data_IF_560781207760
#
_entry.id   IF_560781207760
#
_cell.length_a   1.000
_cell.length_b   1.000
_cell.length_c   1.000
_cell.angle_alpha   90.00
_cell.angle_beta   90.00
_cell.angle_gamma   90.00
#
_symmetry.space_group_name_H-M   'P 1'
#
loop_
_entity.id
_entity.type
_entity.pdbx_description
1 polymer ?
#
# COMPACT_ATOMS: atom_id res chain seq x y z
N UNK A 1 -12.56 -16.94 -30.51
CA UNK A 1 -13.39 -18.00 -30.26
C UNK A 1 -11.97 -18.89 -29.15
N UNK A 2 -12.53 -19.66 -28.66
CA UNK A 2 -12.08 -20.51 -27.73
C UNK A 2 -9.94 -20.50 -27.73
N UNK A 3 -10.16 -20.97 -29.22
CA UNK A 3 -8.84 -20.70 -29.84
C UNK A 3 -7.92 -19.38 -29.90
N UNK A 4 -8.64 -18.40 -29.46
CA UNK A 4 -8.13 -17.09 -29.48
C UNK A 4 -7.95 -16.64 -28.29
N UNK A 5 -8.32 -17.52 -26.94
CA UNK A 5 -8.54 -16.51 -25.97
C UNK A 5 -7.54 -15.74 -25.11
N UNK A 6 -6.61 -16.45 -25.53
CA UNK A 6 -5.45 -15.71 -24.50
C UNK A 6 -5.42 -14.68 -25.23
N UNK A 7 -5.09 -14.25 -26.79
CA UNK A 7 -4.96 -13.08 -27.53
C UNK A 7 -6.12 -12.23 -26.87
N UNK A 8 -7.01 -12.55 -27.03
CA UNK A 8 -8.15 -11.72 -26.65
C UNK A 8 -8.04 -11.16 -25.31
N UNK A 9 -7.53 -11.92 -24.10
CA UNK A 9 -7.17 -11.35 -22.73
C UNK A 9 -6.39 -9.95 -23.34
N UNK A 10 -5.00 -10.44 -23.75
CA UNK A 10 -3.99 -9.66 -24.17
C UNK A 10 -4.92 -8.41 -24.41
N UNK A 11 -5.32 -8.24 -25.46
CA UNK A 11 -5.67 -6.99 -25.95
C UNK A 11 -6.82 -6.43 -25.10
N UNK A 12 -7.86 -6.81 -24.29
CA UNK A 12 -8.69 -6.57 -23.59
C UNK A 12 -8.20 -5.79 -22.27
N UNK A 13 -7.15 -6.70 -21.92
CA UNK A 13 -5.98 -6.27 -20.36
C UNK A 13 -5.34 -5.10 -20.53
N UNK A 14 -4.60 -5.20 -22.02
CA UNK A 14 -3.80 -3.92 -23.02
C UNK A 14 -2.35 -3.86 -21.50
N UNK A 15 -2.72 -2.95 -21.12
CA UNK A 15 -2.35 -1.50 -21.83
C UNK A 15 -2.00 -0.96 -23.15
N UNK A 16 -2.86 -0.19 -23.97
CA UNK A 16 -2.32 0.36 -24.80
C UNK A 16 -0.85 0.18 -25.30
N UNK A 17 0.23 1.15 -24.64
CA UNK A 17 1.89 0.79 -25.09
C UNK A 17 1.95 -0.52 -24.56
N UNK A 18 1.49 -1.78 -23.70
CA UNK A 18 2.18 -2.95 -23.84
C UNK A 18 2.04 -3.90 -25.02
N UNK A 19 0.73 -3.48 -25.97
CA UNK A 19 0.52 -3.71 -26.61
C UNK A 19 1.09 -3.52 -28.18
N UNK A 20 1.58 -2.18 -28.02
CA UNK A 20 2.37 -1.62 -29.62
C UNK A 20 4.11 -1.98 -29.07
N UNK A 21 4.40 -2.41 -28.44
CA UNK A 21 5.40 -2.86 -27.64
C UNK A 21 5.92 -4.42 -28.58
N UNK A 22 4.33 -5.14 -28.11
CA UNK A 22 4.64 -6.36 -28.50
C UNK A 22 4.38 -6.71 -30.14
N UNK A 23 3.46 -5.74 -30.80
CA UNK A 23 3.23 -5.80 -31.78
C UNK A 23 4.68 -5.24 -32.75
N UNK A 24 5.55 -4.30 -32.03
CA UNK A 24 6.62 -4.25 -32.69
C UNK A 24 7.86 -5.32 -33.09
N UNK A 25 8.14 -5.86 -31.56
CA UNK A 25 8.58 -7.30 -31.29
C UNK A 25 7.95 -8.08 -32.38
N UNK A 26 6.87 -8.26 -32.80
CA UNK A 26 6.13 -9.38 -33.62
C UNK A 26 7.00 -8.91 -35.07
N UNK A 27 6.98 -7.63 -35.55
CA UNK A 27 7.63 -6.87 -37.05
C UNK A 27 9.03 -7.20 -37.21
N UNK A 28 9.21 -7.58 -35.98
CA UNK A 28 10.73 -7.44 -35.73
C UNK A 28 11.73 -8.85 -35.98
N UNK A 29 10.23 -9.77 -35.82
CA UNK A 29 10.56 -10.91 -35.87
C UNK A 29 9.76 -11.41 -37.68
N UNK A 30 9.18 -10.91 -37.94
CA UNK A 30 8.49 -11.22 -39.65
C UNK A 30 7.34 -11.61 -39.08
N UNK A 31 6.72 -11.46 -37.81
CA UNK A 31 5.57 -11.82 -37.61
C UNK A 31 4.62 -11.03 -37.39
N UNK A 32 2.98 -11.00 -37.27
CA UNK A 32 1.93 -10.16 -37.32
C UNK A 32 0.84 -10.93 -35.62
N UNK A 33 1.32 -9.86 -34.93
CA UNK A 33 0.30 -10.15 -33.77
C UNK A 33 -1.36 -9.32 -33.62
N UNK A 34 -1.96 -10.12 -34.01
CA UNK A 34 -3.85 -9.15 -34.24
C UNK A 34 -4.60 -9.81 -33.19
N UNK A 35 -6.06 -9.54 -32.87
CA UNK A 35 -6.73 -9.79 -32.13
C UNK A 35 -7.25 -11.54 -32.30
N UNK A 36 -6.62 -12.28 -33.03
CA UNK A 36 -7.14 -13.87 -33.88
C UNK A 36 -5.71 -14.79 -33.07
N UNK A 37 -4.24 -14.21 -33.07
CA UNK A 37 -3.08 -14.74 -32.48
C UNK A 37 -1.73 -13.92 -33.09
N UNK A 38 -0.49 -14.45 -33.22
CA UNK A 38 0.46 -14.76 -33.74
C UNK A 38 0.43 -15.67 -34.62
N UNK A 39 0.71 -14.45 -35.98
CA UNK A 39 1.05 -15.21 -37.56
C UNK A 39 2.20 -15.14 -38.47
N UNK A 40 2.90 -16.12 -38.95
CA UNK A 40 3.55 -15.53 -39.85
C UNK A 40 2.97 -15.13 -41.23
N UNK A 41 3.84 -14.83 -41.95
CA UNK A 41 3.11 -14.21 -43.32
C UNK A 41 3.02 -15.22 -44.02
N UNK A 42 1.77 -15.32 -44.20
CA UNK A 42 1.14 -16.22 -45.44
C UNK A 42 0.66 -17.68 -44.76
N UNK A 43 0.47 -17.44 -43.38
CA UNK A 43 0.26 -18.93 -42.52
C UNK A 43 -1.25 -18.25 -42.05
N UNK A 44 -2.09 -19.67 -42.31
CA UNK A 44 -3.45 -19.31 -42.20
C UNK A 44 -4.11 -19.95 -40.55
N UNK A 45 -3.08 -20.97 -39.88
CA UNK A 45 -2.68 -20.99 -38.81
C UNK A 45 -1.70 -20.16 -37.52
N UNK A 46 -2.50 -19.70 -36.41
CA UNK A 46 -1.36 -18.64 -35.40
C UNK A 46 -0.60 -19.87 -34.67
N UNK A 47 0.92 -18.84 -34.74
CA UNK A 47 1.91 -19.53 -33.75
C UNK A 47 1.27 -19.54 -32.37
N UNK A 48 0.75 -18.85 -31.71
CA UNK A 48 -0.18 -18.47 -30.02
C UNK A 48 -1.14 -17.43 -30.23
N UNK A 49 -1.83 -18.66 -29.67
CA UNK A 49 -3.16 -17.87 -29.66
C UNK A 49 -4.45 -18.31 -28.65
N UNK A 50 -3.98 -19.16 -27.81
CA UNK A 50 -5.03 -19.93 -26.80
C UNK A 50 -4.95 -19.80 -25.53
N UNK A 51 -3.15 -19.42 -24.88
CA UNK A 51 -2.79 -18.57 -23.63
C UNK A 51 -2.05 -17.29 -23.76
N UNK A 52 -1.98 -16.80 -22.52
CA UNK A 52 -1.36 -15.19 -22.64
C UNK A 52 0.36 -15.73 -22.94
N UNK A 53 0.63 -17.12 -21.61
CA UNK A 53 1.75 -17.36 -21.96
C UNK A 53 2.34 -17.76 -23.17
N UNK A 54 1.82 -18.62 -24.46
CA UNK A 54 2.04 -19.08 -25.23
C UNK A 54 2.67 -17.77 -26.26
N UNK A 55 1.74 -16.81 -26.14
CA UNK A 55 2.01 -15.14 -26.82
C UNK A 55 3.33 -15.01 -25.79
N UNK A 56 3.71 -14.92 -24.65
CA UNK A 56 4.86 -14.18 -24.48
C UNK A 56 6.14 -15.15 -24.65
N UNK A 57 5.81 -16.79 -25.08
CA UNK A 57 6.83 -17.33 -25.19
C UNK A 57 7.51 -17.04 -26.78
N UNK A 58 6.71 -16.57 -27.68
CA UNK A 58 7.25 -16.67 -29.47
C UNK A 58 8.07 -15.17 -29.30
N UNK A 59 8.07 -14.70 -28.20
CA UNK A 59 9.19 -13.53 -27.68
C UNK A 59 10.41 -13.71 -26.66
N UNK A 60 10.25 -15.05 -26.43
CA UNK A 60 11.23 -15.18 -25.24
C UNK A 60 11.32 -14.46 -24.01
N UNK A 61 9.53 -13.85 -23.79
CA UNK A 61 9.92 -13.35 -22.15
C UNK A 61 9.50 -14.57 -21.67
N UNK A 62 8.98 -14.32 -19.91
CA UNK A 62 8.29 -15.10 -18.97
C UNK A 62 6.56 -13.99 -19.46
N UNK A 63 5.77 -14.78 -18.71
CA UNK A 63 4.50 -14.33 -18.73
C UNK A 63 4.50 -12.91 -17.93
N UNK A 64 4.08 -11.73 -18.25
CA UNK A 64 3.79 -10.30 -17.61
C UNK A 64 2.76 -10.56 -17.16
N UNK A 65 2.46 -10.78 -15.83
CA UNK A 65 1.56 -10.19 -14.61
C UNK A 65 0.75 -8.84 -15.38
N UNK A 66 -0.83 -9.25 -15.53
CA UNK A 66 -1.42 -7.16 -15.72
C UNK A 66 -1.27 -6.13 -14.86
N UNK A 67 -0.81 -6.58 -13.76
CA UNK A 67 -0.69 -5.41 -12.72
C UNK A 67 0.71 -4.37 -13.65
N UNK A 68 1.90 -5.36 -14.00
CA UNK A 68 2.68 -5.07 -14.66
C UNK A 68 3.09 -4.43 -15.93
N UNK A 69 1.50 -4.42 -17.23
CA UNK A 69 1.82 -4.21 -18.45
C UNK A 69 1.80 -2.96 -18.52
N UNK A 70 2.50 -1.68 -17.78
CA UNK A 70 2.40 -0.30 -18.14
C UNK A 70 3.46 0.51 -18.61
N UNK A 71 4.41 -0.34 -19.41
CA UNK A 71 5.33 0.05 -19.96
C UNK A 71 6.39 1.01 -19.55
N UNK A 72 6.80 0.21 -18.29
CA UNK A 72 7.81 0.81 -17.25
C UNK A 72 9.20 -0.17 -17.06
N UNK A 73 9.28 -0.71 -17.81
CA UNK A 73 10.46 -1.97 -17.54
C UNK A 73 9.78 -3.38 -17.52
N UNK A 74 8.79 -4.00 -17.15
CA UNK A 74 7.95 -5.02 -17.34
C UNK A 74 8.40 -6.24 -18.43
N UNK A 75 9.01 -5.14 -19.87
CA UNK A 75 9.71 -5.65 -20.84
C UNK A 75 11.09 -6.61 -20.78
N UNK A 76 11.75 -5.69 -20.07
CA UNK A 76 13.07 -5.90 -19.83
C UNK A 76 13.69 -6.76 -18.85
N UNK A 77 12.47 -7.25 -17.71
CA UNK A 77 12.78 -7.69 -16.91
C UNK A 77 11.85 -9.49 -16.85
N UNK A 78 11.40 -9.26 -17.94
CA UNK A 78 10.45 -10.40 -18.42
C UNK A 78 11.73 -11.36 -19.33
N UNK A 79 12.47 -10.74 -19.76
CA UNK A 79 13.74 -11.22 -20.65
C UNK A 79 15.00 -11.29 -19.80
N UNK A 80 15.18 -10.89 -19.12
CA UNK A 80 16.30 -10.96 -17.97
C UNK A 80 15.77 -12.10 -17.11
N UNK A 81 14.62 -12.54 -16.90
CA UNK A 81 14.28 -13.50 -15.93
C UNK A 81 14.08 -12.88 -14.58
N UNK A 82 13.70 -12.06 -14.31
CA UNK A 82 14.03 -10.94 -13.33
C UNK A 82 12.55 -10.34 -12.95
N UNK A 83 11.23 -10.84 -13.35
CA UNK A 83 10.52 -10.02 -13.32
C UNK A 83 9.76 -10.87 -11.50
N UNK A 84 9.75 -9.49 -10.62
CA UNK A 84 9.31 -10.18 -9.35
C UNK A 84 8.16 -10.90 -8.93
N UNK A 85 7.81 -11.68 -7.88
CA UNK A 85 7.25 -12.58 -7.15
C UNK A 85 6.48 -11.18 -6.51
N UNK A 86 4.99 -11.26 -7.42
CA UNK A 86 4.40 -9.80 -6.72
C UNK A 86 3.60 -10.17 -5.40
N UNK A 87 3.31 -9.38 -4.49
CA UNK A 87 2.49 -9.50 -3.45
C UNK A 87 1.43 -10.06 -3.53
N UNK A 88 0.60 -11.28 -2.48
CA UNK A 88 -0.93 -11.75 -2.65
C UNK A 88 -1.38 -10.82 -1.46
N UNK A 89 -2.60 -11.44 -1.00
CA UNK A 89 -3.73 -11.15 0.15
C UNK A 89 -3.37 -12.07 1.11
N UNK A 90 -2.62 -13.45 0.71
CA UNK A 90 -2.25 -14.50 1.74
C UNK A 90 -1.17 -14.11 2.57
N UNK A 91 -0.23 -13.12 1.96
CA UNK A 91 1.28 -13.03 2.57
C UNK A 91 0.92 -11.74 3.74
N UNK A 92 -0.05 -11.12 3.93
CA UNK A 92 -0.75 -10.54 4.86
C UNK A 92 -1.07 -11.13 5.76
N UNK A 93 -0.01 -10.17 7.22
CA UNK A 93 -0.49 -11.00 8.42
C UNK A 93 -1.39 -10.19 9.31
N UNK A 94 -1.81 -8.95 8.90
CA UNK A 94 -2.36 -7.84 9.84
C UNK A 94 -2.73 -6.24 8.99
N UNK A 95 -3.89 -5.55 9.51
CA UNK A 95 -3.42 -4.55 9.15
C UNK A 95 -2.89 -3.53 10.18
N UNK A 96 -2.94 -2.12 9.93
CA UNK A 96 -1.94 -1.32 10.52
C UNK A 96 -2.40 0.10 10.59
N UNK A 97 -4.09 0.31 10.11
CA UNK A 97 -4.39 1.36 10.18
C UNK A 97 -6.00 0.97 10.19
N UNK A 98 -6.81 1.13 11.39
CA UNK A 98 -7.94 1.05 11.45
C UNK A 98 -8.22 2.02 12.59
N UNK A 99 -9.67 1.96 12.70
CA UNK A 99 -10.77 3.04 13.59
C UNK A 99 -11.45 2.38 14.46
N UNK A 100 -12.32 3.25 15.42
CA UNK A 100 -13.00 2.28 16.56
C UNK A 100 -14.02 3.38 16.74
N UNK A 101 -15.48 3.18 17.51
CA UNK A 101 -15.94 4.07 18.24
C UNK A 101 -15.63 5.21 19.41
N UNK A 102 -14.12 5.12 19.00
CA UNK A 102 -13.26 5.72 20.29
C UNK A 102 -12.84 7.09 19.69
N UNK A 103 -12.66 6.95 18.35
CA UNK A 103 -12.84 8.00 17.71
C UNK A 103 -13.69 8.49 16.53
N UNK A 104 -13.66 8.02 15.46
CA UNK A 104 -14.70 8.25 14.11
C UNK A 104 -14.81 6.85 13.56
N UNK A 105 -14.83 5.64 14.05
CA UNK A 105 -14.97 4.76 13.90
C UNK A 105 -16.85 4.48 14.28
N UNK A 106 -17.03 3.13 13.13
CA UNK A 106 -18.61 2.85 13.74
C UNK A 106 -18.86 1.37 14.22
N UNK A 107 -17.24 0.84 14.52
CA UNK A 107 -17.73 -0.27 15.29
C UNK A 107 -16.79 -0.65 16.69
N UNK A 108 -17.00 -1.67 17.43
CA UNK A 108 -16.17 -1.37 19.11
C UNK A 108 -15.08 -2.17 18.97
N UNK A 109 -14.12 -1.98 20.01
CA UNK A 109 -12.95 -2.42 19.76
C UNK A 109 -12.74 -4.17 19.83
N UNK A 110 -13.60 -5.01 20.30
CA UNK A 110 -13.88 -6.29 20.57
C UNK A 110 -14.48 -6.80 18.82
N UNK A 111 -15.08 -5.56 18.34
CA UNK A 111 -16.14 -6.18 16.62
C UNK A 111 -14.75 -5.73 16.05
N UNK A 112 -13.89 -5.14 15.96
CA UNK A 112 -12.44 -5.25 15.01
C UNK A 112 -11.86 -6.26 15.22
N UNK A 113 -11.08 -6.41 16.06
CA UNK A 113 -10.64 -7.64 16.53
C UNK A 113 -10.98 -8.76 16.24
N UNK A 114 -12.11 -9.16 16.32
CA UNK A 114 -12.75 -10.94 15.78
C UNK A 114 -13.40 -10.79 14.39
N UNK A 115 -13.43 -9.43 13.47
CA UNK A 115 -13.47 -9.32 12.21
C UNK A 115 -11.88 -9.45 11.77
N UNK A 116 -11.05 -8.77 12.01
CA UNK A 116 -9.73 -9.13 11.82
C UNK A 116 -9.38 -10.53 12.01
N UNK A 117 -9.57 -11.35 12.83
CA UNK A 117 -9.37 -12.50 13.21
C UNK A 117 -10.18 -13.35 12.14
N UNK A 118 -11.52 -13.52 12.10
CA UNK A 118 -12.00 -14.22 11.04
C UNK A 118 -11.69 -13.74 9.92
N UNK A 119 -10.70 -12.67 8.96
CA UNK A 119 -9.61 -12.61 7.95
C UNK A 119 -8.40 -13.31 7.90
N UNK A 120 -8.12 -14.00 8.91
CA UNK A 120 -6.80 -14.71 9.32
C UNK A 120 -5.30 -13.93 9.94
N UNK A 121 -5.74 -13.10 9.79
CA UNK A 121 -5.13 -12.08 10.82
C UNK A 121 -4.19 -12.33 12.06
N UNK A 122 -3.17 -12.05 12.31
CA UNK A 122 -2.28 -12.60 13.47
C UNK A 122 -2.31 -11.32 14.10
N UNK A 123 -2.54 -9.86 13.77
CA UNK A 123 -2.75 -8.61 14.44
C UNK A 123 -3.48 -7.41 14.02
N UNK A 124 -3.60 -6.56 14.41
CA UNK A 124 -4.77 -5.17 14.04
C UNK A 124 -4.09 -4.31 14.66
N UNK A 125 -3.56 -3.46 13.85
CA UNK A 125 -3.51 -1.71 14.85
C UNK A 125 -4.76 -1.01 15.13
N UNK A 126 -5.14 -0.80 16.03
CA UNK A 126 -6.26 0.01 16.48
C UNK A 126 -5.80 1.75 16.40
N UNK A 127 -5.65 2.68 15.61
CA UNK A 127 -5.19 3.69 15.03
C UNK A 127 -6.16 4.52 15.29
N UNK A 128 -6.52 5.30 16.17
CA UNK A 128 -8.02 6.00 16.61
C UNK A 128 -7.43 7.42 16.57
N UNK A 129 -8.01 8.05 16.24
CA UNK A 129 -7.10 9.81 15.72
C UNK A 129 -6.79 10.22 17.19
N UNK A 130 -5.50 10.89 17.11
CA UNK A 130 -5.24 12.22 18.24
C UNK A 130 -5.76 13.29 18.42
N UNK A 131 -6.33 13.82 19.62
CA UNK A 131 -7.28 15.13 19.93
C UNK A 131 -6.04 16.35 19.00
N UNK A 132 -7.00 16.86 17.95
CA UNK A 132 -6.50 18.27 17.73
C UNK A 132 -7.33 19.26 17.21
N UNK A 133 -6.79 20.39 17.12
CA UNK A 133 -7.90 21.80 17.36
C UNK A 133 -8.64 21.19 15.80
N UNK A 134 -8.13 20.64 14.47
CA UNK A 134 -8.81 19.98 13.89
C UNK A 134 -9.55 18.98 13.80
N UNK A 135 -9.72 18.20 14.88
CA UNK A 135 -9.92 16.37 15.17
C UNK A 135 -11.01 16.33 16.33
N UNK A 136 -12.16 17.12 16.24
CA UNK A 136 -12.43 17.04 17.58
C UNK A 136 -13.11 15.73 18.43
N UNK A 137 -13.31 14.56 17.82
CA UNK A 137 -13.59 13.15 18.08
C UNK A 137 -12.24 12.83 18.73
N UNK A 138 -11.33 13.06 18.36
CA UNK A 138 -9.97 12.28 18.65
C UNK A 138 -9.52 12.52 20.27
N UNK A 139 -8.95 11.21 20.47
CA UNK A 139 -8.05 11.03 22.02
C UNK A 139 -7.27 11.69 22.58
N UNK A 140 -7.29 12.56 23.66
CA UNK A 140 -6.47 12.98 24.28
C UNK A 140 -5.20 11.79 25.10
N UNK A 141 -4.51 12.51 25.63
CA UNK A 141 -3.13 11.56 26.01
C UNK A 141 -4.30 10.59 27.31
N UNK A 142 -5.04 11.01 28.00
CA UNK A 142 -5.56 9.87 28.97
C UNK A 142 -6.95 9.05 28.69
N UNK A 143 -7.56 9.44 27.40
CA UNK A 143 -8.49 8.39 26.79
C UNK A 143 -7.28 7.54 25.84
N UNK A 144 -6.54 7.87 25.18
CA UNK A 144 -5.37 7.24 24.95
C UNK A 144 -5.01 6.54 25.76
N UNK A 145 -4.85 6.35 26.94
CA UNK A 145 -4.16 5.49 27.87
C UNK A 145 -5.10 4.81 28.48
N UNK A 146 -6.25 5.07 28.41
CA UNK A 146 -7.54 4.00 28.80
C UNK A 146 -7.62 3.08 27.41
N UNK A 147 -7.73 3.53 26.31
CA UNK A 147 -7.38 2.62 25.38
C UNK A 147 -6.38 1.70 24.79
N UNK A 148 -5.61 1.68 25.95
CA UNK A 148 -4.37 1.06 25.57
C UNK A 148 -4.51 -0.16 26.97
N UNK A 149 -4.73 0.08 28.35
CA UNK A 149 -5.13 -0.69 29.23
C UNK A 149 -6.51 -1.74 29.00
N UNK A 150 -7.31 -0.93 27.89
CA UNK A 150 -8.54 -2.16 27.16
C UNK A 150 -8.17 -2.77 26.05
N UNK A 151 -6.88 -2.51 25.02
CA UNK A 151 -6.22 -3.24 24.44
C UNK A 151 -5.14 -4.45 25.12
N UNK A 152 -4.70 -4.02 26.30
CA UNK A 152 -3.96 -5.11 26.88
C UNK A 152 -4.93 -5.92 27.44
N UNK A 153 -6.14 -5.47 28.28
CA UNK A 153 -6.79 -6.42 28.74
C UNK A 153 -7.81 -7.52 27.74
N UNK A 154 -7.78 -7.29 26.66
CA UNK A 154 -8.11 -8.12 25.63
C UNK A 154 -6.92 -9.00 25.18
N UNK A 155 -5.74 -8.61 24.61
CA UNK A 155 -4.62 -8.98 23.98
C UNK A 155 -4.35 -10.40 25.81
N UNK A 156 -4.66 -10.37 26.84
CA UNK A 156 -5.18 -11.39 27.89
C UNK A 156 -5.84 -12.64 27.37
N UNK A 157 -7.07 -12.24 27.02
CA UNK A 157 -7.97 -13.03 25.96
C UNK A 157 -7.18 -14.42 25.35
N UNK A 158 -6.25 -13.68 24.70
CA UNK A 158 -5.94 -14.93 23.10
C UNK A 158 -4.35 -14.82 22.96
N UNK A 159 -4.38 -15.97 22.70
CA UNK A 159 -2.61 -16.66 22.75
C UNK A 159 -2.23 -16.53 20.70
N UNK A 160 -3.30 -16.17 19.69
CA UNK A 160 -3.31 -16.49 18.70
C UNK A 160 -3.69 -15.18 17.78
N UNK A 161 -4.06 -14.37 18.55
CA UNK A 161 -3.99 -12.86 17.95
C UNK A 161 -3.30 -11.80 19.17
N UNK A 162 -3.23 -10.60 18.00
CA UNK A 162 -2.50 -9.32 19.07
C UNK A 162 -3.06 -8.00 18.46
N UNK A 163 -3.92 -6.93 19.28
CA UNK A 163 -3.90 -5.95 18.92
C UNK A 163 -3.21 -5.19 19.43
N UNK A 164 -2.69 -4.23 18.43
CA UNK A 164 -1.50 -3.27 18.60
C UNK A 164 -1.89 -1.85 19.26
N UNK A 165 -1.19 -1.23 20.36
CA UNK A 165 -1.26 -0.31 20.73
C UNK A 165 -1.02 0.88 20.28
N UNK A 166 -2.07 1.28 19.20
CA UNK A 166 -1.52 2.46 18.10
C UNK A 166 -2.47 3.94 18.64
N UNK A 167 -2.09 4.95 17.06
CA UNK A 167 -2.65 6.17 17.41
C UNK A 167 -2.12 6.41 15.82
N UNK A 168 -2.98 7.39 15.09
CA UNK A 168 -3.06 8.14 14.29
C UNK A 168 -2.89 9.43 14.82
N UNK A 169 -1.53 10.09 14.84
CA UNK A 169 -1.17 10.86 15.57
C UNK A 169 -0.85 12.76 14.43
N UNK A 170 -1.92 13.31 14.84
CA UNK A 170 -1.64 14.23 13.59
C UNK A 170 -0.37 15.22 13.55
N UNK A 171 0.28 15.64 12.67
CA UNK A 171 1.54 16.42 12.51
C UNK A 171 0.57 17.99 12.87
N UNK A 172 1.24 18.59 13.15
CA UNK A 172 0.93 20.15 12.98
C UNK A 172 1.78 20.93 12.48
N UNK A 173 1.19 22.16 12.07
CA UNK A 173 1.60 23.38 10.97
C UNK A 173 3.30 23.26 11.32
N UNK A 174 3.91 22.96 11.88
CA UNK A 174 5.72 23.05 12.20
C UNK A 174 6.10 21.92 12.19
N UNK A 175 5.55 20.84 12.24
CA UNK A 175 5.73 19.56 11.94
C UNK A 175 6.11 18.67 13.40
N UNK A 176 5.44 19.55 14.51
CA UNK A 176 5.59 18.47 15.91
C UNK A 176 4.44 17.24 15.93
N UNK A 177 4.46 16.84 16.34
CA UNK A 177 3.02 15.62 16.24
C UNK A 177 2.21 15.48 17.69
N UNK A 178 1.41 15.79 17.49
CA UNK A 178 0.14 16.21 18.53
C UNK A 178 -0.41 15.17 19.60
N UNK A 179 0.75 14.51 20.42
CA UNK A 179 0.51 14.10 21.69
C UNK A 179 1.80 13.99 22.02
N UNK A 180 1.90 13.82 23.69
CA UNK A 180 3.17 14.16 24.58
C UNK A 180 3.82 12.71 24.39
N UNK A 181 5.56 12.69 24.23
CA UNK A 181 6.01 12.16 24.26
C UNK A 181 5.81 10.63 25.34
N UNK A 182 5.68 10.94 26.46
CA UNK A 182 5.07 10.09 27.55
C UNK A 182 4.02 8.78 26.99
N UNK A 183 2.91 9.19 26.55
CA UNK A 183 1.81 8.57 25.88
C UNK A 183 2.34 8.21 24.45
N UNK A 184 3.08 8.48 23.65
CA UNK A 184 3.61 7.91 22.55
C UNK A 184 4.51 7.28 22.57
N UNK A 185 5.36 7.03 23.90
CA UNK A 185 6.17 5.90 24.50
C UNK A 185 6.09 4.79 24.89
N UNK A 186 4.35 4.69 24.97
CA UNK A 186 3.80 3.57 25.33
C UNK A 186 2.66 2.77 24.07
N UNK A 187 3.21 3.36 23.48
CA UNK A 187 2.27 2.41 21.43
C UNK A 187 3.34 1.72 21.07
N UNK A 188 2.73 0.81 20.92
CA UNK A 188 3.75 -0.31 19.81
C UNK A 188 3.98 0.06 18.31
N UNK A 189 2.71 1.22 17.35
CA UNK A 189 3.00 1.66 16.27
C UNK A 189 2.54 3.31 16.70
N UNK A 190 2.91 3.84 15.98
CA UNK A 190 2.43 5.48 15.74
C UNK A 190 2.72 5.77 14.06
N UNK A 191 1.43 5.88 13.39
CA UNK A 191 0.90 6.22 12.26
C UNK A 191 0.65 7.88 12.50
N UNK A 192 1.35 8.48 11.34
CA UNK A 192 1.27 10.14 11.50
C UNK A 192 0.92 10.30 9.83
N UNK A 193 0.30 11.92 9.80
CA UNK A 193 -0.51 12.31 9.32
C UNK A 193 -1.22 13.31 9.21
N UNK A 194 -1.33 14.57 7.99
CA UNK A 194 -1.56 15.84 7.85
C UNK A 194 -2.67 15.88 7.36
N UNK A 195 -3.89 16.12 8.68
CA UNK A 195 -4.98 16.52 8.32
C UNK A 195 -5.24 18.53 8.37
N UNK A 196 -4.32 19.24 8.17
CA UNK A 196 -4.17 20.40 8.39
C UNK A 196 -3.68 21.69 7.74
N UNK A 197 -3.94 22.45 7.14
CA UNK A 197 -2.74 23.31 6.08
C UNK A 197 -2.75 22.42 4.88
N UNK A 198 -3.67 21.94 3.81
CA UNK A 198 -3.48 21.48 2.90
C UNK A 198 -2.62 22.24 1.54
N UNK A 199 -2.82 23.42 1.81
CA UNK A 199 -2.84 25.01 0.96
C UNK A 199 -1.18 25.05 0.78
N UNK A 200 -0.71 24.59 2.06
CA UNK A 200 0.82 25.02 2.13
C UNK A 200 1.58 24.59 0.85
N UNK A 201 2.74 25.48 0.26
CA UNK A 201 3.26 25.40 -0.27
C UNK A 201 4.53 24.52 -0.35
N UNK A 202 4.89 23.91 -1.70
CA UNK A 202 5.33 22.37 -1.72
C UNK A 202 6.47 22.40 -1.09
N UNK A 203 7.30 23.32 -0.72
CA UNK A 203 8.57 23.00 0.27
C UNK A 203 8.24 23.07 1.35
N UNK A 204 7.58 23.95 2.23
CA UNK A 204 7.05 24.16 3.51
C UNK A 204 6.39 22.75 3.64
N UNK A 205 5.07 22.17 3.08
CA UNK A 205 4.58 21.72 3.32
C UNK A 205 5.29 19.92 3.34
N UNK A 206 6.80 19.84 2.36
CA UNK A 206 7.46 18.73 2.37
C UNK A 206 8.44 18.93 3.83
N UNK A 207 9.38 19.75 4.06
CA UNK A 207 9.96 20.17 5.48
C UNK A 207 8.88 20.09 6.69
N UNK A 208 7.74 19.85 6.97
CA UNK A 208 6.88 20.37 7.74
C UNK A 208 6.48 18.48 7.92
N UNK A 209 6.78 17.61 6.88
CA UNK A 209 6.72 16.50 7.36
C UNK A 209 7.96 15.29 7.61
N UNK A 210 8.97 16.13 6.94
CA UNK A 210 10.12 15.58 7.10
C UNK A 210 10.60 15.87 8.90
N UNK A 211 10.78 16.99 8.72
CA UNK A 211 10.69 17.73 10.49
C UNK A 211 9.89 16.67 11.26
N UNK A 212 8.95 16.23 11.15
CA UNK A 212 7.87 15.15 11.76
C UNK A 212 8.79 13.80 12.20
N UNK A 213 9.38 13.39 11.36
CA UNK A 213 10.03 12.43 11.24
C UNK A 213 11.07 12.23 12.14
N UNK A 214 11.55 13.38 12.48
CA UNK A 214 12.95 13.66 13.62
C UNK A 214 12.47 13.27 15.08
N UNK A 215 10.94 13.71 15.00
CA UNK A 215 10.35 12.73 16.39
C UNK A 215 11.25 11.12 16.57
N UNK A 216 11.39 10.72 17.33
CA UNK A 216 11.89 9.35 17.49
C UNK A 216 10.50 8.41 17.44
N UNK A 217 9.42 9.30 18.33
CA UNK A 217 7.82 8.45 17.83
C UNK A 217 7.17 8.24 16.54
N UNK A 218 7.79 8.80 15.21
CA UNK A 218 7.35 8.61 14.46
C UNK A 218 7.56 7.19 13.15
N UNK A 219 6.10 6.86 13.14
CA UNK A 219 6.74 5.35 12.30
C UNK A 219 6.30 5.23 10.94
N UNK A 220 5.17 5.21 10.67
CA UNK A 220 4.64 5.69 9.66
C UNK A 220 3.75 6.84 9.10
N UNK A 221 4.05 7.25 7.91
CA UNK A 221 3.23 8.57 7.41
C UNK A 221 2.34 7.96 6.44
N UNK A 222 1.23 8.02 7.08
CA UNK A 222 0.19 7.87 6.92
C UNK A 222 -0.61 8.22 5.73
N UNK A 223 -1.55 7.82 4.41
CA UNK A 223 -2.10 8.70 3.37
C UNK A 223 -1.26 9.62 2.25
N UNK A 224 0.36 9.36 2.38
CA UNK A 224 1.06 10.41 2.18
C UNK A 224 0.64 11.89 1.33
N UNK A 225 -0.30 12.01 0.87
CA UNK A 225 -0.64 13.17 -0.44
C UNK A 225 -2.16 13.79 0.37
N UNK A 226 -2.96 12.75 1.58
CA UNK A 226 -3.76 13.45 2.11
C UNK A 226 -5.30 13.58 0.99
N UNK A 227 -4.99 12.97 -0.23
CA UNK A 227 -6.40 12.78 -1.30
C UNK A 227 -7.27 12.04 -0.85
N UNK A 228 -8.49 12.94 -1.44
CA UNK A 228 -9.78 11.80 -1.45
C UNK A 228 -10.17 11.61 -2.88
N UNK A 229 -9.96 10.85 -3.84
CA UNK A 229 -10.39 10.69 -4.61
C UNK A 229 -12.25 11.19 -5.20
N UNK A 230 -12.21 12.25 -6.39
CA UNK A 230 -13.47 12.86 -6.47
C UNK A 230 -13.51 14.17 -5.49
N UNK A 231 -13.09 14.38 -4.63
CA UNK A 231 -13.46 15.38 -3.46
C UNK A 231 -12.24 16.63 -3.55
N UNK A 232 -11.06 15.70 -2.71
CA UNK A 232 -9.15 16.46 -2.56
C UNK A 232 -8.62 16.14 -2.90
N UNK A 233 -8.03 16.94 -4.48
CA UNK A 233 -6.75 16.88 -4.30
C UNK A 233 -5.67 16.79 -3.70
N UNK A 234 -4.41 15.94 -3.84
CA UNK A 234 -3.43 15.75 -2.84
C UNK A 234 -2.71 17.03 -2.21
N UNK A 235 -2.39 17.58 -1.14
CA UNK A 235 -1.68 18.60 -1.05
C UNK A 235 -0.43 18.56 -1.52
N UNK A 236 0.29 19.99 -1.97
CA UNK A 236 1.71 19.75 -2.76
C UNK A 236 2.84 19.09 -1.75
N UNK A 237 3.19 18.39 -2.36
CA UNK A 237 4.23 17.35 -1.22
C UNK A 237 5.65 17.19 -2.60
N UNK A 238 6.50 16.79 -2.06
CA UNK A 238 7.88 16.09 -2.53
C UNK A 238 7.75 14.94 -1.91
N UNK A 239 7.48 13.88 -2.71
CA UNK A 239 7.25 12.98 -2.35
C UNK A 239 8.50 11.89 -2.60
N UNK A 240 9.34 12.31 -3.37
CA UNK A 240 10.78 12.04 -3.41
C UNK A 240 11.48 12.31 -2.07
N UNK A 241 11.46 13.78 -1.85
CA UNK A 241 12.08 13.84 -0.29
C UNK A 241 11.71 13.70 0.62
N UNK A 242 10.59 13.26 0.51
CA UNK A 242 10.03 12.60 1.63
C UNK A 242 10.51 11.26 2.47
N UNK A 243 10.45 10.36 0.92
CA UNK A 243 11.00 8.96 0.97
C UNK A 243 12.57 8.22 1.20
N UNK A 244 13.15 9.89 0.91
CA UNK A 244 14.40 9.92 0.76
C UNK A 244 14.60 10.12 2.86
N UNK A 245 14.07 11.39 3.00
CA UNK A 245 14.29 11.26 4.46
C UNK A 245 13.42 10.26 5.45
N UNK A 246 12.40 9.74 4.56
CA UNK A 246 11.94 8.03 5.88
C UNK A 246 13.20 7.24 5.68
N UNK A 247 13.88 6.90 4.81
CA UNK A 247 14.56 6.05 4.55
C UNK A 247 15.73 6.14 5.53
N UNK A 248 16.79 7.25 5.78
CA UNK A 248 17.30 7.66 6.39
C UNK A 248 17.14 7.81 7.92
N UNK A 249 15.46 7.98 8.45
CA UNK A 249 15.23 8.24 9.86
C UNK A 249 14.72 6.88 10.08
N UNK A 250 14.61 5.38 9.15
CA UNK A 250 13.93 4.97 9.73
C UNK A 250 12.59 4.51 10.01
N UNK A 251 11.97 5.57 9.14
CA UNK A 251 10.63 5.68 8.78
C UNK A 251 9.85 4.98 7.59
N UNK A 252 8.37 4.99 7.36
CA UNK A 252 7.83 3.81 6.54
C UNK A 252 6.71 4.66 5.87
N UNK A 253 6.13 4.65 4.88
CA UNK A 253 5.34 5.30 3.77
C UNK A 253 4.37 4.34 3.75
N UNK A 254 2.91 4.43 3.84
CA UNK A 254 1.95 3.63 3.85
C UNK A 254 1.02 4.00 2.37
N UNK A 255 0.34 2.37 2.02
CA UNK A 255 -0.28 2.10 0.74
C UNK A 255 -1.93 2.08 1.43
N UNK A 256 -2.92 3.23 1.73
CA UNK A 256 -4.15 3.34 1.83
C UNK A 256 -5.30 2.41 0.85
N UNK A 257 -5.40 1.54 1.62
CA UNK A 257 -6.47 0.43 0.72
C UNK A 257 -7.92 1.20 0.46
N UNK A 258 -8.07 2.53 1.25
CA UNK A 258 -9.85 2.75 1.43
C UNK A 258 -10.09 3.48 -0.12
N UNK A 259 -11.07 3.02 -0.43
CA UNK A 259 -11.57 2.97 -2.14
C UNK A 259 -11.14 4.68 -2.66
N UNK A 260 -11.34 5.39 -1.81
CA UNK A 260 -11.51 6.75 -2.01
C UNK A 260 -10.17 7.25 -1.69
N UNK A 261 -9.31 6.53 -0.94
CA UNK A 261 -7.89 7.24 -0.70
C UNK A 261 -6.92 6.86 -2.06
N UNK A 262 -7.05 5.46 -2.05
CA UNK A 262 -5.61 4.53 -2.58
C UNK A 262 -4.50 5.16 -2.69
N UNK A 263 -3.58 5.81 -1.14
CA UNK A 263 -2.81 6.98 -0.97
C UNK A 263 -1.57 5.90 -0.34
N UNK A 264 -0.53 5.63 -0.83
CA UNK A 264 0.46 5.76 -2.21
C UNK A 264 -0.28 5.51 -3.53
N UNK A 265 0.38 6.05 -4.42
CA UNK A 265 0.19 5.73 -5.56
C UNK A 265 1.19 4.96 -6.35
N UNK A 266 0.82 3.45 -7.25
CA UNK A 266 1.98 2.38 -7.79
C UNK A 266 3.05 3.08 -8.41
N UNK A 267 3.04 4.47 -9.07
CA UNK A 267 4.58 5.15 -9.82
C UNK A 267 5.38 5.62 -8.12
N UNK A 268 4.89 5.77 -7.17
CA UNK A 268 5.61 6.46 -5.63
C UNK A 268 5.90 5.19 -5.27
N UNK A 269 4.65 4.00 -5.15
CA UNK A 269 5.37 2.90 -4.72
C UNK A 269 6.22 2.17 -5.40
N UNK A 270 6.52 1.74 -6.56
CA UNK A 270 7.38 1.47 -7.57
C UNK A 270 8.60 2.26 -6.81
N UNK A 271 8.77 3.72 -6.95
CA UNK A 271 10.14 4.22 -6.64
C UNK A 271 10.70 4.20 -5.46
N UNK A 272 9.79 3.62 -4.08
CA UNK A 272 9.62 3.39 -2.41
C UNK A 272 10.72 2.04 -3.03
N UNK A 273 10.33 1.25 -3.45
CA UNK A 273 10.80 -0.39 -3.77
C UNK A 273 12.38 0.28 -4.33
N UNK A 274 12.76 0.85 -5.53
CA UNK A 274 13.84 0.92 -6.12
C UNK A 274 14.68 1.90 -5.01
N UNK A 275 13.98 2.77 -4.20
CA UNK A 275 15.11 3.24 -2.71
C UNK A 275 15.63 1.95 -2.13
N UNK A 276 14.32 1.11 -1.86
CA UNK A 276 14.34 0.25 -0.98
C UNK A 276 14.43 0.60 0.56
N UNK A 277 13.30 1.44 0.42
CA UNK A 277 12.15 1.76 1.72
C UNK A 277 11.39 0.64 1.23
N UNK A 278 10.97 0.64 3.03
CA UNK A 278 9.74 -0.69 3.07
C UNK A 278 8.28 0.54 3.02
N UNK A 279 7.38 -0.06 2.58
CA UNK A 279 6.02 0.05 2.53
C UNK A 279 4.69 -0.32 3.87
N UNK A 280 3.92 0.32 4.27
CA UNK A 280 2.73 -0.30 5.03
C UNK A 280 1.54 -0.26 4.10
N UNK A 281 0.97 -1.51 4.18
CA UNK A 281 -0.03 -1.78 3.93
C UNK A 281 -1.68 -1.33 4.24
N UNK A 282 -2.79 -0.33 4.88
CA UNK A 282 -3.52 -0.75 5.49
C UNK A 282 -5.33 -0.17 5.25
N UNK A 283 -6.22 -0.46 5.65
CA UNK A 283 -7.56 -0.21 5.21
C UNK A 283 -7.64 1.24 5.61
N UNK A 284 -7.71 1.60 6.77
CA UNK A 284 -8.24 3.03 7.12
C UNK A 284 -9.60 2.21 7.35
N UNK A 285 -9.88 1.50 8.12
CA UNK A 285 -11.32 0.85 8.02
C UNK A 285 -11.46 1.44 9.40
N UNK A 286 -13.13 2.52 8.92
CA UNK A 286 -13.60 2.74 10.20
C UNK A 286 -14.97 1.92 10.91
N UNK A 287 -14.89 1.22 10.09
CA UNK A 287 -16.33 -0.87 10.36
C UNK A 287 -15.56 -2.16 9.94
N UNK A 288 -15.96 -2.95 10.67
CA UNK A 288 -15.53 -4.42 9.86
C UNK A 288 -15.96 -4.82 8.97
N UNK A 289 -16.55 -4.16 7.92
CA UNK A 289 -16.60 -4.51 6.55
C UNK A 289 -15.23 -3.83 6.04
N UNK A 290 -14.90 -3.13 6.25
CA UNK A 290 -13.85 -2.18 5.74
C UNK A 290 -12.53 -2.76 5.59
N UNK A 291 -12.44 -3.48 6.44
CA UNK A 291 -11.02 -4.55 6.56
C UNK A 291 -11.09 -5.09 5.33
N UNK A 292 -11.95 -5.89 4.44
CA UNK A 292 -11.64 -6.38 3.00
C UNK A 292 -11.51 -5.48 1.93
N UNK A 293 -11.32 -4.13 2.01
CA UNK A 293 -10.63 -3.28 1.16
C UNK A 293 -9.39 -3.57 0.97
N UNK A 294 -8.74 -4.45 1.69
CA UNK A 294 -7.20 -4.71 1.54
C UNK A 294 -6.56 -4.84 0.29
N UNK A 295 -7.51 -5.77 -0.33
CA UNK A 295 -7.40 -6.26 -1.63
C UNK A 295 -6.91 -4.74 -2.41
N UNK A 296 -7.44 -3.01 -2.48
CA UNK A 296 -7.30 -2.29 -3.51
C UNK A 296 -5.92 -2.00 -3.32
N UNK A 297 -5.42 -1.99 -1.82
CA UNK A 297 -3.58 -1.69 -1.49
C UNK A 297 -3.04 -3.12 -2.09
N UNK A 298 -3.21 -4.17 -1.91
CA UNK A 298 -2.67 -4.84 -2.75
C UNK A 298 -2.15 -4.57 -3.92
N UNK A 299 -3.71 -4.25 -4.61
CA UNK A 299 -3.55 -4.05 -6.30
C UNK A 299 -2.57 -2.99 -6.45
N UNK A 300 -2.99 -2.15 -6.12
CA UNK A 300 -1.58 -1.02 -6.08
C UNK A 300 -0.06 -1.00 -6.08
N UNK A 301 -0.16 -1.99 -4.69
CA UNK A 301 1.46 -2.75 -4.40
C UNK A 301 1.80 -3.28 -5.24
N UNK A 302 0.85 -4.47 -6.33
CA UNK A 302 1.37 -5.23 -7.00
C UNK A 302 1.74 -4.24 -8.66
N UNK A 303 1.07 -3.22 -8.75
CA UNK A 303 1.22 -2.88 -9.70
C UNK A 303 2.32 -1.39 -9.60
N UNK A 304 2.93 -1.33 -7.80
CA UNK A 304 4.07 -0.40 -7.62
C UNK A 304 5.30 -1.84 -7.53
N UNK A 305 5.32 -2.99 -8.17
CA UNK A 305 6.33 -3.99 -8.47
C UNK A 305 6.88 -4.74 -6.98
N UNK A 306 5.93 -4.49 -5.75
CA UNK A 306 5.98 -4.97 -4.60
C UNK A 306 5.83 -6.51 -4.21
N UNK A 307 7.09 -6.62 -3.57
CA UNK A 307 7.21 -8.14 -3.19
C UNK A 307 6.88 -8.39 -2.00
N UNK A 308 6.65 -9.04 -1.23
CA UNK A 308 6.24 -9.63 0.04
C UNK A 308 7.53 -8.75 1.14
N UNK A 309 8.28 -8.95 0.96
CA UNK A 309 9.03 -8.17 1.65
C UNK A 309 9.81 -6.83 1.30
N UNK A 310 9.10 -6.05 0.60
CA UNK A 310 8.90 -4.73 0.47
C UNK A 310 7.93 -3.99 1.39
N UNK A 311 7.11 -5.17 1.79
CA UNK A 311 5.58 -4.38 2.74
C UNK A 311 5.76 -5.00 4.10
N UNK A 312 5.49 -4.15 5.46
CA UNK A 312 5.65 -4.00 6.93
C UNK A 312 4.78 -5.32 6.97
N UNK A 313 3.36 -5.33 6.51
CA UNK A 313 2.18 -6.40 7.01
C UNK A 313 2.58 -7.78 6.76
N UNK A 314 3.60 -8.32 5.84
CA UNK A 314 4.00 -9.72 5.67
C UNK A 314 4.52 -10.21 6.55
N UNK A 315 5.08 -9.41 7.89
CA UNK A 315 6.44 -9.76 8.72
C UNK A 315 5.09 -10.52 10.67
N UNK A 316 6.03 -11.31 10.64
CA UNK A 316 5.23 -12.00 12.10
C UNK A 316 5.59 -10.83 12.93
N UNK A 317 4.81 -10.46 14.28
CA UNK A 317 4.68 -9.55 14.87
C UNK A 317 6.36 -8.90 15.56
N UNK A 318 7.23 -9.88 16.19
CA UNK A 318 8.25 -10.20 16.09
C UNK A 318 9.37 -9.36 15.46
N UNK A 319 9.26 -9.37 14.56
CA UNK A 319 9.52 -8.61 13.23
C UNK A 319 9.70 -7.51 12.67
N UNK A 320 8.58 -7.56 12.95
CA UNK A 320 7.43 -6.32 12.45
C UNK A 320 7.57 -4.69 13.70
N UNK A 321 7.82 -5.33 14.81
CA UNK A 321 8.50 -4.77 16.33
C UNK A 321 9.64 -4.14 16.27
N UNK A 322 10.22 -4.70 15.55
CA UNK A 322 12.00 -4.72 15.31
C UNK A 322 11.89 -3.61 14.53
N UNK A 323 11.23 -4.24 13.39
CA UNK A 323 11.28 -2.89 12.32
C UNK A 323 10.77 -1.56 12.83
N UNK A 324 9.28 -1.51 13.48
CA UNK A 324 9.20 -0.05 13.85
C UNK A 324 9.98 0.43 15.43
N UNK A 325 10.81 -0.45 16.13
CA UNK A 325 11.87 0.54 17.24
C UNK A 325 13.02 1.79 16.41
N UNK A 326 12.69 2.55 16.90
CA UNK A 326 13.59 3.77 16.82
C UNK A 326 14.01 4.25 18.37
#
# INVERSE_FOLDING_TARGET
>A
TPQSFGVAMLYLTGSRPQILVLRNMAVDRDLKLNEYGIFRAGEDEPLAAATEEDIYAVFDLDYIPPELREDRGEFDAAREHTLPTLITLDDMRGDLQCHTVASDGHAELRDMAEAARALGYAYLAITDHSKFVGITQGLDAAALAAQIDAIDALNDEWDDFRLLKACEVDIDEDGALVLPDDILARLDLRICSVHTHFDLARDKQTERIIRAMDNPHFNILAHPTGRIIGKRAGYAVDLRRVMEAAKERGCFLEINAAPDRLDLDDAHAKAAKEMGLKLAVSTDAHDTDSLKTMRFGINQARRGWLTADDVLNTRPWPELRRLLQR
#
